data_IF_355472364412
#
_entry.id   IF_355472364412
#
_cell.length_a   1.000
_cell.length_b   1.000
_cell.length_c   1.000
_cell.angle_alpha   90.00
_cell.angle_beta   90.00
_cell.angle_gamma   90.00
#
_symmetry.space_group_name_H-M   'P 1'
#
loop_
_entity.id
_entity.type
_entity.pdbx_description
1 polymer ?
#
# COMPACT_ATOMS: atom_id res chain seq x y z
N UNK A 1 -16.44 -8.56 -31.83
CA UNK A 1 -16.32 -8.41 -30.34
C UNK A 1 -16.89 -8.50 -29.26
N UNK A 2 -16.83 -8.93 -27.96
CA UNK A 2 -15.47 -8.07 -27.18
C UNK A 2 -14.84 -9.37 -26.61
N UNK A 3 -13.58 -8.91 -26.31
CA UNK A 3 -12.46 -9.49 -25.47
C UNK A 3 -12.52 -8.32 -23.79
N UNK A 4 -13.15 -9.00 -23.14
CA UNK A 4 -13.58 -8.10 -21.71
C UNK A 4 -13.57 -8.86 -20.28
N UNK A 5 -12.99 -9.72 -20.36
CA UNK A 5 -13.05 -10.60 -18.94
C UNK A 5 -11.55 -10.37 -18.06
N UNK A 6 -10.78 -9.96 -18.75
CA UNK A 6 -9.18 -10.06 -18.39
C UNK A 6 -8.74 -8.80 -17.59
N UNK A 7 -9.57 -7.73 -18.29
CA UNK A 7 -9.26 -6.23 -17.78
C UNK A 7 -9.73 -5.81 -16.18
N UNK A 8 -11.05 -6.35 -16.00
CA UNK A 8 -11.68 -6.04 -15.29
C UNK A 8 -11.38 -6.87 -13.66
N UNK A 9 -10.23 -7.96 -13.89
CA UNK A 9 -9.71 -8.54 -12.49
C UNK A 9 -8.18 -7.71 -12.24
N UNK A 10 -8.04 -7.63 -13.36
CA UNK A 10 -6.64 -7.22 -13.18
C UNK A 10 -6.51 -5.77 -12.35
N UNK A 11 -7.67 -5.15 -12.54
CA UNK A 11 -8.05 -3.59 -11.91
C UNK A 11 -8.58 -3.76 -10.87
N UNK A 12 -9.67 -4.91 -10.22
CA UNK A 12 -10.00 -5.59 -8.88
C UNK A 12 -8.63 -5.48 -8.25
N UNK A 13 -8.11 -6.64 -8.86
CA UNK A 13 -6.90 -7.11 -8.27
C UNK A 13 -5.86 -5.56 -7.63
N UNK A 14 -5.41 -4.96 -8.37
CA UNK A 14 -4.84 -3.70 -7.66
C UNK A 14 -5.46 -2.96 -6.86
N UNK A 15 -7.15 -2.57 -7.12
CA UNK A 15 -7.93 -1.95 -5.73
C UNK A 15 -7.92 -2.58 -4.58
N UNK A 16 -8.06 -3.80 -4.64
CA UNK A 16 -8.04 -5.01 -3.56
C UNK A 16 -7.09 -5.07 -2.56
N UNK A 17 -5.65 -5.14 -3.65
CA UNK A 17 -4.23 -5.31 -2.69
C UNK A 17 -4.11 -3.74 -2.03
N UNK A 18 -4.27 -2.66 -2.88
CA UNK A 18 -4.05 -1.80 -2.29
C UNK A 18 -4.98 -1.54 -1.30
N UNK A 19 -6.43 -1.94 -1.15
CA UNK A 19 -7.48 -1.34 -0.25
C UNK A 19 -6.85 -2.51 0.77
N UNK A 20 -6.23 -3.42 0.68
CA UNK A 20 -6.33 -4.63 2.08
C UNK A 20 -4.53 -4.13 2.80
N UNK A 21 -3.61 -3.30 2.16
CA UNK A 21 -2.79 -3.07 1.97
C UNK A 21 -2.90 -1.69 3.47
N UNK A 22 -3.82 -1.05 3.38
CA UNK A 22 -4.26 -0.04 3.65
C UNK A 22 -4.83 0.54 5.11
N UNK A 23 -6.18 -0.62 5.26
CA UNK A 23 -7.35 -0.95 5.92
C UNK A 23 -6.76 -1.51 7.35
N UNK A 24 -5.28 -1.58 7.38
CA UNK A 24 -4.76 -1.98 9.51
C UNK A 24 -4.99 -0.63 9.46
N UNK A 25 -4.36 0.82 9.00
CA UNK A 25 -3.86 1.69 9.32
C UNK A 25 -4.89 2.43 9.75
N UNK A 26 -6.47 2.71 8.93
CA UNK A 26 -7.41 3.30 9.48
C UNK A 26 -7.93 2.58 10.86
N UNK A 27 -8.25 0.77 10.99
CA UNK A 27 -8.23 0.19 12.27
C UNK A 27 -7.71 1.05 13.09
N UNK A 28 -6.06 0.58 13.48
CA UNK A 28 -5.14 1.41 13.79
C UNK A 28 -5.71 3.02 14.72
N UNK A 29 -6.03 3.70 13.81
CA UNK A 29 -6.35 4.96 13.98
C UNK A 29 -7.52 4.91 14.76
N UNK A 30 -8.72 4.08 14.70
CA UNK A 30 -9.88 4.38 15.68
C UNK A 30 -9.19 3.99 16.78
N UNK A 31 -8.80 2.78 16.89
CA UNK A 31 -8.20 2.26 18.12
C UNK A 31 -7.31 3.07 18.99
N UNK A 32 -6.29 4.54 18.30
CA UNK A 32 -6.04 4.90 18.90
C UNK A 32 -7.24 6.45 19.88
N UNK A 33 -7.72 6.94 18.83
CA UNK A 33 -8.92 7.61 19.00
C UNK A 33 -9.37 7.13 20.62
N UNK A 34 -9.79 5.42 20.27
CA UNK A 34 -10.60 4.86 21.60
C UNK A 34 -9.23 5.16 22.67
N UNK A 35 -8.31 4.80 22.76
CA UNK A 35 -7.13 5.37 23.65
C UNK A 35 -6.58 6.53 24.28
N UNK A 36 -7.69 7.74 23.81
CA UNK A 36 -7.56 8.97 24.19
C UNK A 36 -6.42 9.80 23.30
N UNK A 37 -5.53 8.65 22.74
CA UNK A 37 -4.51 9.34 21.67
C UNK A 37 -4.99 10.45 20.50
N UNK A 38 -6.05 11.18 20.84
CA UNK A 38 -5.70 11.65 19.60
C UNK A 38 -5.45 12.18 18.44
N UNK A 39 -4.14 13.25 18.93
CA UNK A 39 -3.19 13.19 17.76
C UNK A 39 -2.38 12.34 16.74
N UNK A 40 -2.31 11.21 17.69
CA UNK A 40 -2.29 10.11 16.77
C UNK A 40 -2.84 9.26 15.85
N UNK A 41 -4.27 9.74 16.34
CA UNK A 41 -5.52 8.81 15.41
C UNK A 41 -5.39 9.94 14.34
N UNK A 42 -5.74 11.41 14.44
CA UNK A 42 -5.50 12.39 13.55
C UNK A 42 -4.42 11.79 12.31
N UNK A 43 -3.26 11.84 12.67
CA UNK A 43 -2.11 11.35 11.86
C UNK A 43 -2.46 9.91 11.08
N UNK A 44 -2.96 8.92 12.20
CA UNK A 44 -3.40 7.88 11.42
C UNK A 44 -4.35 7.92 10.04
N UNK A 45 -5.46 8.63 10.61
CA UNK A 45 -6.93 8.83 9.56
C UNK A 45 -6.24 9.83 8.29
N UNK A 46 -5.00 10.62 8.35
CA UNK A 46 -4.96 11.98 7.83
C UNK A 46 -3.56 10.81 6.64
N UNK A 47 -2.60 9.48 7.59
CA UNK A 47 -2.20 8.77 6.35
C UNK A 47 -3.02 7.76 5.79
N UNK A 48 -4.09 7.07 5.99
CA UNK A 48 -4.77 6.51 5.46
C UNK A 48 -5.72 7.38 4.26
N UNK A 49 -6.29 8.57 4.57
CA UNK A 49 -6.65 9.78 3.24
C UNK A 49 -5.37 9.63 2.31
N UNK A 50 -4.18 10.57 2.78
CA UNK A 50 -3.28 10.22 1.77
C UNK A 50 -3.47 8.85 0.86
N UNK A 51 -3.09 7.35 1.54
CA UNK A 51 -3.00 6.51 1.34
C UNK A 51 -4.10 6.02 -0.16
N UNK A 52 -4.73 6.19 0.31
CA UNK A 52 -6.42 6.13 -0.99
C UNK A 52 -6.55 7.44 -1.90
N UNK A 53 -5.94 8.56 -1.69
CA UNK A 53 -5.43 9.30 -3.05
C UNK A 53 -4.10 8.87 -3.73
N UNK A 54 -3.03 8.46 -2.94
CA UNK A 54 -2.41 8.25 -3.78
C UNK A 54 -2.08 6.67 -4.20
N UNK A 55 -3.00 5.73 -3.99
CA UNK A 55 -3.35 4.41 -4.48
C UNK A 55 -4.56 4.69 -5.92
N UNK A 56 -5.04 5.92 -5.91
CA UNK A 56 -6.02 6.42 -6.92
C UNK A 56 -5.03 7.25 -8.12
N UNK A 57 -4.03 8.07 -7.69
CA UNK A 57 -3.34 8.67 -8.74
C UNK A 57 -2.42 7.66 -9.40
N UNK A 58 -1.77 7.06 -8.59
CA UNK A 58 -0.62 5.76 -9.33
C UNK A 58 -0.97 4.55 -10.09
N UNK A 59 -2.63 4.68 -10.24
CA UNK A 59 -3.04 3.33 -10.89
C UNK A 59 -2.56 3.24 -12.05
N UNK A 60 -2.26 1.94 -12.47
CA UNK A 60 -0.97 1.45 -13.50
C UNK A 60 -2.03 1.98 -14.86
N UNK A 61 -3.12 1.89 -15.18
CA UNK A 61 -4.38 2.31 -16.30
C UNK A 61 -3.94 3.45 -16.52
N UNK A 62 -3.77 4.72 -15.42
CA UNK A 62 -3.64 6.21 -15.67
C UNK A 62 -2.69 6.65 -16.63
N UNK A 63 -1.21 5.50 -16.12
CA UNK A 63 0.23 5.76 -16.94
C UNK A 63 0.65 4.64 -16.99
N UNK A 64 -0.15 4.50 -18.61
CA UNK A 64 0.05 3.30 -19.02
C UNK A 64 1.77 2.54 -19.52
N UNK A 65 2.39 3.75 -19.98
CA UNK A 65 3.88 3.49 -20.41
C UNK A 65 5.01 3.57 -19.03
N UNK A 66 4.29 3.83 -17.70
CA UNK A 66 4.88 4.12 -16.56
C UNK A 66 5.37 2.41 -15.89
N UNK A 67 6.94 2.26 -15.71
CA UNK A 67 7.09 0.99 -15.11
C UNK A 67 6.44 1.05 -13.52
N UNK A 68 5.77 0.12 -13.43
CA UNK A 68 5.43 -0.47 -12.01
C UNK A 68 6.35 -0.46 -11.11
N UNK A 69 7.70 -0.24 -11.07
CA UNK A 69 8.40 0.26 -9.75
C UNK A 69 8.04 1.46 -9.76
N UNK A 70 7.71 2.13 -10.18
CA UNK A 70 7.96 3.77 -10.33
C UNK A 70 6.13 4.22 -9.72
N UNK A 71 5.55 3.55 -10.03
CA UNK A 71 4.00 3.33 -9.44
C UNK A 71 3.53 2.80 -8.00
N UNK A 72 4.56 1.85 -7.44
CA UNK A 72 5.09 1.67 -6.07
C UNK A 72 5.83 1.86 -5.50
N UNK A 73 6.59 2.61 -5.85
CA UNK A 73 7.91 2.94 -4.70
C UNK A 73 6.72 4.60 -4.26
N UNK A 74 5.97 5.09 -4.47
CA UNK A 74 5.55 5.92 -3.74
C UNK A 74 4.73 5.37 -2.55
N UNK A 75 3.74 4.44 -3.57
CA UNK A 75 2.97 3.74 -2.10
C UNK A 75 3.73 2.77 -1.19
N UNK A 76 4.65 2.25 -1.06
CA UNK A 76 5.87 1.76 -0.26
C UNK A 76 6.19 2.76 0.38
N UNK A 77 6.55 3.75 0.00
CA UNK A 77 7.36 5.09 1.28
C UNK A 77 5.84 5.34 1.97
N UNK A 78 4.65 5.53 1.37
CA UNK A 78 3.55 5.80 2.23
C UNK A 78 3.16 4.59 3.58
N UNK A 79 3.41 3.70 3.10
CA UNK A 79 3.23 2.31 4.32
C UNK A 79 4.51 2.36 5.02
N UNK A 80 5.71 2.51 4.90
CA UNK A 80 6.55 3.14 5.33
C UNK A 80 6.54 3.82 6.22
N UNK A 81 6.11 5.41 6.23
CA UNK A 81 5.43 6.25 6.56
C UNK A 81 4.59 5.59 8.24
N UNK A 82 3.51 4.75 7.52
CA UNK A 82 2.43 4.42 8.30
C UNK A 82 3.49 3.17 9.54
N UNK A 83 4.26 2.52 9.40
CA UNK A 83 4.81 1.95 9.99
C UNK A 83 5.75 2.70 11.24
N UNK A 84 6.25 3.69 10.98
CA UNK A 84 7.17 4.36 11.70
C UNK A 84 6.35 4.62 12.60
N UNK A 85 4.95 5.73 12.11
CA UNK A 85 3.81 5.94 12.84
C UNK A 85 2.85 5.14 13.92
N UNK A 86 2.38 3.84 13.40
CA UNK A 86 2.32 2.75 14.17
C UNK A 86 3.31 2.24 15.56
N UNK A 87 4.49 2.30 15.01
CA UNK A 87 5.80 2.23 16.02
C UNK A 87 5.68 3.15 16.92
N UNK A 88 5.55 4.72 16.00
CA UNK A 88 5.47 5.95 17.70
C UNK A 88 4.20 5.90 18.14
N UNK A 89 3.15 5.38 17.85
CA UNK A 89 1.74 5.36 18.81
C UNK A 89 1.69 4.23 19.62
N UNK A 90 2.43 3.07 19.21
CA UNK A 90 2.30 1.80 20.40
C UNK A 90 3.30 2.68 21.34
N UNK A 91 4.02 3.44 21.74
CA UNK A 91 5.18 3.93 22.22
C UNK A 91 6.24 3.27 22.56
N UNK A 92 7.12 2.95 21.09
CA UNK A 92 8.27 2.62 20.42
C UNK A 92 8.65 1.47 19.90
N UNK A 93 10.12 0.80 19.68
CA UNK A 93 10.08 -0.49 19.10
C UNK A 93 9.83 -1.60 19.92
N UNK A 94 10.23 -1.31 21.44
CA UNK A 94 10.41 -2.31 22.19
C UNK A 94 8.83 -2.39 22.88
N UNK A 95 7.75 -1.41 22.67
CA UNK A 95 5.99 -1.78 23.39
C UNK A 95 5.76 -2.14 21.84
N UNK A 96 6.16 -1.75 20.74
CA UNK A 96 5.16 -2.37 19.66
C UNK A 96 5.28 -3.98 19.41
N UNK A 97 5.86 -4.89 20.66
CA UNK A 97 5.69 -5.92 20.67
C UNK A 97 6.82 -6.40 19.22
N UNK A 98 7.26 -5.94 18.13
CA UNK A 98 7.71 -6.12 16.87
C UNK A 98 9.67 -6.68 17.55
N UNK A 99 9.79 -7.50 16.88
CA UNK A 99 10.78 -8.43 16.74
C UNK A 99 11.54 -8.29 15.48
N UNK A 100 13.42 -8.30 15.51
CA UNK A 100 14.29 -7.97 14.46
C UNK A 100 13.85 -9.08 13.32
N UNK A 101 13.54 -10.62 13.25
CA UNK A 101 12.98 -11.48 12.84
C UNK A 101 12.12 -11.19 12.33
N UNK A 102 10.92 -10.39 12.25
CA UNK A 102 10.02 -10.01 11.75
C UNK A 102 10.09 -9.37 10.30
N UNK A 103 11.24 -8.49 10.61
CA UNK A 103 11.76 -7.80 9.24
C UNK A 103 12.06 -9.00 8.19
N UNK A 104 12.21 -10.13 8.18
CA UNK A 104 12.42 -11.16 7.33
C UNK A 104 10.83 -11.61 6.62
N UNK A 105 9.95 -11.52 6.95
CA UNK A 105 8.85 -11.78 7.00
C UNK A 105 8.15 -10.34 5.86
N UNK A 106 9.03 -9.16 5.73
CA UNK A 106 9.00 -8.21 4.93
C UNK A 106 9.35 -8.59 3.51
N UNK A 107 10.35 -9.49 3.26
CA UNK A 107 10.81 -9.37 2.12
C UNK A 107 9.89 -10.26 0.93
N UNK A 108 9.27 -10.75 1.30
CA UNK A 108 8.18 -11.30 0.27
C UNK A 108 7.62 -9.95 0.00
N UNK A 109 6.92 -8.98 0.79
CA UNK A 109 6.55 -7.65 0.14
C UNK A 109 7.33 -7.17 -0.81
N UNK A 110 8.49 -7.45 -0.62
CA UNK A 110 9.26 -6.90 -2.02
C UNK A 110 8.88 -7.50 -3.67
N UNK A 111 8.84 -8.56 -3.12
CA UNK A 111 9.02 -9.45 -4.66
C UNK A 111 8.26 -9.09 -5.67
N UNK A 112 6.90 -7.91 -5.36
CA UNK A 112 6.66 -7.28 -6.63
C UNK A 112 7.68 -6.47 -7.45
N UNK A 113 8.22 -5.80 -6.88
CA UNK A 113 9.72 -5.04 -7.36
C UNK A 113 10.05 -5.70 -8.66
N UNK A 114 10.55 -6.75 -8.23
CA UNK A 114 11.59 -7.89 -9.08
C UNK A 114 10.67 -8.71 -9.95
N UNK A 115 9.02 -9.26 -9.68
CA UNK A 115 8.89 -9.66 -10.65
C UNK A 115 7.77 -9.03 -11.71
N UNK A 116 7.59 -7.86 -11.27
CA UNK A 116 6.41 -7.01 -11.82
C UNK A 116 7.07 -5.55 -12.42
N UNK A 117 8.02 -5.12 -11.58
CA UNK A 117 8.61 -3.99 -11.22
C UNK A 117 9.15 -3.42 -12.95
N UNK A 118 9.97 -4.16 -13.76
CA UNK A 118 10.13 -3.49 -14.70
C UNK A 118 9.11 -3.61 -16.07
N UNK A 119 7.92 -4.43 -15.66
CA UNK A 119 6.87 -4.25 -16.77
C UNK A 119 5.74 -2.78 -16.55
N UNK A 120 5.05 -2.37 -17.81
CA UNK A 120 4.31 -1.20 -17.50
C UNK A 120 3.00 -1.79 -17.99
N UNK A 121 2.28 -1.07 -17.65
CA UNK A 121 0.55 -1.36 -18.43
C UNK A 121 0.47 -2.06 -20.04
N UNK A 122 0.76 -1.28 -20.71
CA UNK A 122 1.71 -1.19 -22.21
C UNK A 122 1.75 -2.89 -22.68
N UNK A 123 2.90 -3.31 -21.37
CA UNK A 123 3.53 -4.55 -21.63
C UNK A 123 2.11 -5.75 -22.40
N UNK A 124 1.75 -5.23 -21.07
CA UNK A 124 0.48 -6.40 -20.85
C UNK A 124 -0.57 -6.24 -21.86
N UNK A 125 -0.60 -4.96 -22.46
CA UNK A 125 -2.02 -5.00 -23.94
C UNK A 125 -1.08 -5.61 -25.09
N UNK A 126 0.52 -6.14 -25.22
CA UNK A 126 0.89 -6.59 -26.83
C UNK A 126 0.83 -8.24 -26.35
N UNK A 127 0.86 -8.33 -25.42
CA UNK A 127 0.36 -10.04 -24.69
C UNK A 127 -0.70 -10.44 -24.44
N UNK A 128 -1.98 -10.38 -24.94
CA UNK A 128 -3.04 -10.38 -24.67
C UNK A 128 -3.84 -10.24 -25.81
#
# INVERSE_FOLDING_TARGET
>A
MPQLPTRRGKKIGWLGGWLGSIVWICALALVAFWQGKFIAGLLGLSIFIVSLIAGWWFMPWRHPTTRYWRLLLPLYLLEMVALIWAVWTSGGWQASGLHWSMLAVLLPLLSPFFTLGWRCWTDDERHS
#
